data_IF_012811985037
#
_entry.id   IF_012811985037
#
_cell.length_a   1.000
_cell.length_b   1.000
_cell.length_c   1.000
_cell.angle_alpha   90.00
_cell.angle_beta   90.00
_cell.angle_gamma   90.00
#
_symmetry.space_group_name_H-M   'P 1'
#
loop_
_entity.id
_entity.type
_entity.pdbx_description
1 polymer ?
#
# COMPACT_ATOMS: atom_id res chain seq x y z
N UNK A 1 -37.77 -71.66 7.27
CA UNK A 1 -37.61 -70.47 7.46
C UNK A 1 -37.26 -70.05 6.12
N UNK A 2 -37.92 -69.04 5.55
CA UNK A 2 -37.65 -68.61 4.20
C UNK A 2 -36.94 -67.73 4.15
N UNK A 3 -35.38 -67.38 3.79
CA UNK A 3 -35.02 -65.89 3.35
C UNK A 3 -35.32 -65.19 2.50
N UNK A 4 -36.52 -64.53 2.49
CA UNK A 4 -36.67 -63.52 1.61
C UNK A 4 -35.66 -62.43 0.92
N UNK A 5 -35.42 -62.62 -0.22
CA UNK A 5 -34.51 -61.63 -0.65
C UNK A 5 -35.23 -60.47 -1.47
N UNK A 6 -35.85 -59.54 -1.27
CA UNK A 6 -36.48 -58.14 -1.83
C UNK A 6 -35.33 -58.00 -2.89
N UNK A 7 -36.07 -57.94 -4.56
CA UNK A 7 -35.37 -57.69 -5.34
C UNK A 7 -36.20 -55.96 -5.60
N UNK A 8 -35.30 -55.10 -5.41
CA UNK A 8 -36.02 -53.61 -5.61
C UNK A 8 -35.88 -53.40 -7.12
N UNK A 9 -37.40 -53.08 -7.46
CA UNK A 9 -37.82 -53.01 -8.70
C UNK A 9 -37.63 -51.30 -9.15
N UNK A 10 -36.62 -50.60 -9.87
CA UNK A 10 -37.08 -49.07 -10.00
C UNK A 10 -37.96 -49.02 -11.03
N UNK A 11 -38.79 -47.83 -10.89
CA UNK A 11 -39.77 -47.46 -11.62
C UNK A 11 -38.78 -46.45 -12.77
N UNK A 12 -39.59 -46.91 -14.31
CA UNK A 12 -39.26 -45.69 -15.24
C UNK A 12 -38.92 -44.39 -14.98
N UNK A 13 -39.81 -43.69 -13.52
CA UNK A 13 -40.13 -42.31 -13.67
C UNK A 13 -38.98 -42.03 -12.65
N UNK A 14 -38.61 -43.15 -11.87
CA UNK A 14 -37.49 -43.07 -10.77
C UNK A 14 -36.30 -43.05 -11.47
N UNK A 15 -36.12 -43.58 -12.71
CA UNK A 15 -35.05 -43.74 -13.81
C UNK A 15 -34.48 -42.13 -14.53
N UNK A 16 -35.94 -41.18 -14.52
CA UNK A 16 -35.78 -40.15 -15.29
C UNK A 16 -35.03 -38.96 -13.93
N UNK A 17 -35.61 -39.13 -12.90
CA UNK A 17 -35.45 -38.00 -11.83
C UNK A 17 -33.87 -38.77 -11.60
N UNK A 18 -33.19 -39.16 -11.21
CA UNK A 18 -31.86 -40.20 -11.57
C UNK A 18 -31.03 -39.19 -12.44
N UNK A 19 -31.14 -39.25 -13.59
CA UNK A 19 -30.64 -38.47 -14.62
C UNK A 19 -31.03 -37.00 -14.84
N UNK A 20 -32.12 -36.36 -14.41
CA UNK A 20 -32.17 -35.32 -14.37
C UNK A 20 -31.40 -34.40 -13.27
N UNK A 21 -31.46 -35.64 -12.13
CA UNK A 21 -30.34 -34.79 -10.86
C UNK A 21 -29.10 -35.24 -11.15
N UNK A 22 -28.82 -36.41 -12.32
CA UNK A 22 -27.43 -36.31 -12.27
C UNK A 22 -27.26 -35.02 -13.49
N UNK A 23 -27.66 -34.49 -14.19
CA UNK A 23 -27.78 -33.45 -14.62
C UNK A 23 -27.02 -31.97 -14.62
N UNK A 24 -28.50 -32.13 -13.41
CA UNK A 24 -27.84 -31.00 -12.55
C UNK A 24 -26.53 -30.74 -11.48
N UNK A 25 -26.25 -31.65 -11.16
CA UNK A 25 -25.38 -31.88 -9.98
C UNK A 25 -23.95 -32.16 -11.13
N UNK A 26 -23.88 -32.44 -12.29
CA UNK A 26 -22.59 -32.18 -13.28
C UNK A 26 -22.11 -31.00 -13.97
N UNK A 27 -23.64 -30.13 -14.03
CA UNK A 27 -23.97 -28.88 -14.46
C UNK A 27 -23.01 -28.21 -13.55
N UNK A 28 -23.40 -28.08 -12.31
CA UNK A 28 -22.65 -27.35 -11.00
C UNK A 28 -21.27 -27.69 -10.55
N UNK A 29 -20.75 -28.48 -11.24
CA UNK A 29 -19.56 -28.76 -11.42
C UNK A 29 -18.80 -28.12 -12.28
N UNK A 30 -19.38 -27.75 -13.70
CA UNK A 30 -18.81 -27.00 -14.51
C UNK A 30 -19.21 -25.35 -14.56
N UNK A 31 -19.78 -25.12 -13.93
CA UNK A 31 -20.13 -23.78 -13.37
C UNK A 31 -19.34 -23.37 -12.11
N UNK A 32 -18.69 -24.37 -11.37
CA UNK A 32 -17.97 -24.15 -10.75
C UNK A 32 -15.90 -24.10 -10.72
N UNK A 33 -15.63 -22.58 -10.87
CA UNK A 33 -14.51 -22.64 -11.51
C UNK A 33 -13.56 -22.65 -10.37
N UNK A 34 -13.27 -23.75 -10.35
CA UNK A 34 -12.60 -24.60 -8.70
C UNK A 34 -11.06 -24.04 -8.69
N UNK A 35 -11.15 -22.61 -8.20
CA UNK A 35 -9.48 -22.15 -7.83
C UNK A 35 -7.92 -22.95 -8.29
N UNK A 36 -7.45 -22.55 -8.96
CA UNK A 36 -6.48 -23.08 -9.32
C UNK A 36 -5.27 -22.73 -8.09
N UNK A 37 -4.68 -23.83 -7.56
CA UNK A 37 -3.82 -23.37 -5.89
C UNK A 37 -2.54 -23.67 -6.65
N UNK A 38 -1.93 -22.62 -6.44
CA UNK A 38 -0.02 -22.83 -6.94
C UNK A 38 0.27 -24.28 -5.89
N UNK A 39 0.97 -25.34 -6.02
CA UNK A 39 1.91 -26.16 -5.19
C UNK A 39 3.19 -25.52 -4.58
N UNK A 40 3.11 -24.06 -4.50
CA UNK A 40 4.42 -23.83 -3.86
C UNK A 40 4.04 -23.33 -2.51
N UNK A 41 4.83 -23.92 -1.37
CA UNK A 41 4.75 -23.45 -0.51
C UNK A 41 6.15 -23.12 0.13
N UNK A 42 5.64 -22.06 0.55
CA UNK A 42 6.95 -20.61 1.24
C UNK A 42 7.49 -21.76 2.39
N UNK A 43 8.85 -21.70 2.29
CA UNK A 43 9.55 -22.56 3.71
C UNK A 43 9.26 -21.30 4.88
N UNK A 44 8.71 -21.70 5.85
CA UNK A 44 8.74 -20.87 6.84
C UNK A 44 10.35 -20.64 7.39
N UNK A 45 10.79 -19.99 6.94
CA UNK A 45 12.34 -19.81 7.61
C UNK A 45 11.46 -18.43 8.50
N UNK A 46 12.13 -18.41 9.93
CA UNK A 46 11.54 -17.57 10.78
C UNK A 46 12.64 -16.53 10.21
N UNK A 47 11.43 -15.48 10.11
CA UNK A 47 12.05 -14.24 9.53
C UNK A 47 12.42 -13.65 10.88
N UNK A 48 13.72 -13.02 10.98
CA UNK A 48 14.31 -12.16 12.15
C UNK A 48 13.55 -10.33 11.54
N UNK A 49 13.66 -9.70 12.74
CA UNK A 49 13.79 -8.24 12.26
C UNK A 49 14.82 -7.87 12.26
N UNK A 50 15.02 -6.94 11.04
CA UNK A 50 16.08 -5.78 10.72
C UNK A 50 16.69 -5.60 12.21
N UNK A 51 17.84 -5.38 12.56
CA UNK A 51 18.68 -4.81 13.84
C UNK A 51 18.45 -2.96 13.81
N UNK A 52 18.37 -2.87 14.80
CA UNK A 52 18.14 -0.97 15.04
C UNK A 52 19.42 -0.46 14.28
N UNK A 53 20.71 -1.42 13.68
CA UNK A 53 21.94 -0.62 13.62
C UNK A 53 21.74 -0.88 11.72
N UNK A 54 20.78 -1.75 11.62
CA UNK A 54 20.55 -1.92 10.15
C UNK A 54 21.29 -0.15 9.34
N UNK A 55 21.63 -0.42 8.11
CA UNK A 55 21.68 0.62 6.99
C UNK A 55 20.71 1.72 6.75
N UNK A 56 19.43 0.78 6.43
CA UNK A 56 18.11 1.38 6.11
C UNK A 56 17.71 1.85 7.26
N UNK A 57 18.16 2.04 8.61
CA UNK A 57 17.57 2.53 9.78
C UNK A 57 18.27 3.61 10.13
N UNK A 58 19.67 4.34 9.23
CA UNK A 58 20.46 5.25 9.54
C UNK A 58 19.47 6.92 9.52
N UNK A 59 19.68 7.28 10.60
CA UNK A 59 19.07 8.65 10.65
C UNK A 59 19.99 9.15 9.96
N UNK A 60 19.00 10.66 9.30
CA UNK A 60 19.82 11.43 8.15
C UNK A 60 20.35 12.49 9.34
N UNK A 61 21.82 12.90 8.91
CA UNK A 61 22.61 13.71 9.30
C UNK A 61 22.39 14.78 10.10
N UNK A 62 23.11 15.44 11.28
CA UNK A 62 22.13 17.01 10.99
C UNK A 62 21.33 17.34 12.18
N UNK A 63 21.42 18.20 13.09
CA UNK A 63 20.50 18.69 13.93
C UNK A 63 18.83 18.66 13.67
N UNK A 64 18.24 18.45 14.12
CA UNK A 64 16.67 18.16 13.20
C UNK A 64 16.42 18.01 12.31
N UNK A 65 17.29 17.39 11.20
CA UNK A 65 17.35 16.78 10.05
C UNK A 65 15.72 15.71 9.88
N UNK A 66 15.25 16.45 8.75
CA UNK A 66 13.79 15.67 8.38
C UNK A 66 13.90 14.05 8.27
N UNK A 67 13.12 13.19 8.84
CA UNK A 67 13.08 11.95 8.63
C UNK A 67 11.99 11.44 8.09
N UNK A 68 11.86 10.00 8.33
CA UNK A 68 10.59 9.46 7.61
C UNK A 68 9.94 10.33 6.82
N UNK A 69 10.54 11.24 5.70
CA UNK A 69 9.63 12.11 4.53
C UNK A 69 8.81 10.81 4.10
N UNK A 70 7.60 11.30 3.49
CA UNK A 70 6.40 10.58 2.58
C UNK A 70 5.35 11.69 2.39
N UNK A 71 5.15 10.91 0.98
CA UNK A 71 4.53 11.72 0.07
C UNK A 71 2.78 10.50 -0.30
N UNK A 72 1.62 11.35 -0.43
CA UNK A 72 0.63 10.85 -0.84
C UNK A 72 -0.12 11.74 -1.92
N UNK A 73 -1.27 11.18 -2.73
CA UNK A 73 -2.26 11.69 -3.19
C UNK A 73 -2.71 13.13 -2.44
N UNK A 74 -2.76 14.10 -2.52
CA UNK A 74 -3.47 15.05 -1.59
C UNK A 74 -5.01 15.57 -2.18
N UNK A 75 -5.35 15.09 -3.02
CA UNK A 75 -6.94 15.47 -3.42
C UNK A 75 -7.34 14.46 -4.73
N UNK A 76 -8.81 14.70 -5.00
CA UNK A 76 -9.71 13.44 -5.51
C UNK A 76 -8.91 13.76 -7.00
N UNK A 77 -8.54 14.61 -7.78
CA UNK A 77 -8.03 14.51 -9.22
C UNK A 77 -6.47 13.75 -9.20
N UNK A 78 -5.46 14.04 -8.46
CA UNK A 78 -4.53 14.02 -8.36
C UNK A 78 -3.16 15.18 -8.72
N UNK A 79 -4.03 16.12 -8.90
CA UNK A 79 -3.22 17.81 -8.75
C UNK A 79 -2.79 18.46 -7.06
N UNK A 80 -2.86 17.66 -6.37
CA UNK A 80 -2.38 18.09 -4.68
C UNK A 80 -1.61 16.74 -4.36
N UNK A 81 -0.34 16.97 -3.75
CA UNK A 81 0.32 16.00 -2.75
C UNK A 81 0.41 17.10 -1.09
N UNK A 82 -0.35 15.49 -0.94
CA UNK A 82 0.41 15.89 0.84
C UNK A 82 1.74 15.04 1.34
N UNK A 83 2.94 16.31 1.74
CA UNK A 83 4.09 15.79 2.40
C UNK A 83 3.65 15.49 3.55
N UNK A 84 5.08 14.85 4.22
CA UNK A 84 4.78 14.31 5.54
C UNK A 84 6.20 14.09 6.13
N UNK A 85 6.51 14.20 7.07
CA UNK A 85 8.04 13.97 7.26
C UNK A 85 7.80 14.48 9.07
N UNK A 86 8.92 13.90 9.55
CA UNK A 86 9.17 13.74 10.94
C UNK A 86 10.42 14.64 11.37
N UNK A 87 10.74 15.52 12.63
CA UNK A 87 11.53 16.26 13.19
C UNK A 87 11.88 15.66 14.72
N UNK A 88 13.32 15.38 15.01
CA UNK A 88 13.08 14.57 16.39
C UNK A 88 13.26 15.39 17.62
N UNK A 89 14.40 16.60 17.43
CA UNK A 89 14.73 17.30 18.21
C UNK A 89 13.55 18.35 19.15
N UNK A 90 12.91 18.88 17.79
CA UNK A 90 12.30 20.43 17.69
C UNK A 90 11.27 20.31 16.73
N UNK A 91 10.23 21.17 17.29
CA UNK A 91 8.74 20.91 16.21
C UNK A 91 9.52 21.82 14.82
N UNK A 92 10.80 22.78 14.64
CA UNK A 92 11.08 23.71 13.46
C UNK A 92 9.69 24.09 12.05
N UNK A 93 10.20 24.29 11.04
CA UNK A 93 9.06 25.17 10.62
C UNK A 93 8.36 24.05 9.28
N UNK A 94 6.71 23.90 9.69
CA UNK A 94 5.70 23.33 8.65
C UNK A 94 5.90 23.32 7.58
N UNK A 95 6.53 24.46 6.74
CA UNK A 95 6.68 24.75 5.20
C UNK A 95 7.62 23.63 4.17
N UNK A 96 7.19 23.85 3.37
CA UNK A 96 7.44 23.28 2.11
C UNK A 96 7.61 24.25 1.08
N UNK A 97 9.02 23.98 0.29
CA UNK A 97 9.52 24.75 -0.42
C UNK A 97 9.35 24.48 -1.97
N UNK A 98 8.49 24.58 -2.75
CA UNK A 98 8.16 23.14 -4.38
C UNK A 98 8.61 24.21 -5.51
N UNK A 99 9.00 23.20 -6.63
CA UNK A 99 9.20 24.16 -7.67
C UNK A 99 9.37 23.24 -8.72
N UNK A 100 8.56 23.33 -10.61
CA UNK A 100 9.35 22.60 -11.51
C UNK A 100 9.98 23.31 -12.29
N UNK A 101 10.56 22.48 -13.31
CA UNK A 101 11.51 23.73 -14.37
C UNK A 101 10.77 24.61 -14.90
N UNK A 102 9.68 25.44 -14.73
CA UNK A 102 8.87 26.34 -15.45
C UNK A 102 8.20 27.16 -14.67
N UNK A 103 8.75 26.57 -13.20
CA UNK A 103 8.03 27.76 -12.30
C UNK A 103 9.02 28.07 -11.15
N UNK A 104 8.82 29.36 -10.45
CA UNK A 104 9.50 29.77 -9.63
C UNK A 104 9.03 29.32 -8.13
N UNK A 105 10.14 29.33 -7.00
CA UNK A 105 9.76 28.64 -5.76
C UNK A 105 8.38 29.25 -5.33
N UNK A 106 7.67 28.00 -5.09
CA UNK A 106 6.45 28.79 -4.41
C UNK A 106 6.76 27.88 -2.33
N UNK A 107 6.13 28.39 -2.08
CA UNK A 107 5.62 28.50 -0.14
C UNK A 107 4.66 27.55 -0.01
N UNK A 108 4.44 25.96 0.61
CA UNK A 108 3.26 26.01 1.14
C UNK A 108 3.28 25.62 2.24
N UNK A 109 2.17 26.24 3.65
CA UNK A 109 2.34 26.19 4.97
C UNK A 109 1.58 25.00 5.46
N UNK A 110 2.29 23.96 5.85
CA UNK A 110 1.87 22.94 6.84
C UNK A 110 1.19 23.00 8.21
N UNK A 111 1.29 21.69 8.87
CA UNK A 111 0.76 22.01 10.49
C UNK A 111 1.68 20.71 10.77
N UNK A 112 1.75 20.97 12.33
CA UNK A 112 2.84 19.89 13.31
C UNK A 112 2.02 19.25 14.02
N UNK A 113 1.96 17.87 14.47
CA UNK A 113 1.29 17.88 15.26
C UNK A 113 2.54 16.15 16.19
N UNK A 114 1.86 16.07 17.42
CA UNK A 114 2.64 14.91 18.11
C UNK A 114 1.80 13.87 18.93
N UNK A 115 1.88 12.73 19.13
CA UNK A 115 1.18 11.60 19.69
C UNK A 115 1.74 11.09 21.02
N UNK A 116 1.11 10.44 21.64
CA UNK A 116 1.88 9.92 22.85
C UNK A 116 1.06 8.26 22.83
N UNK A 117 1.98 7.47 22.81
CA UNK A 117 1.39 5.97 23.22
C UNK A 117 1.67 5.67 24.13
N UNK A 118 0.92 4.99 25.26
CA UNK A 118 1.72 4.20 26.46
C UNK A 118 2.91 4.85 27.23
N UNK A 119 3.98 4.72 27.33
CA UNK A 119 5.08 5.78 27.39
C UNK A 119 6.20 5.96 26.51
N UNK A 120 5.45 5.67 24.81
CA UNK A 120 6.11 6.40 23.98
C UNK A 120 5.67 7.87 23.40
N UNK A 121 6.09 8.97 23.07
CA UNK A 121 6.35 10.42 22.54
C UNK A 121 6.90 10.39 21.30
N UNK A 122 5.62 10.80 20.06
CA UNK A 122 6.41 10.23 18.92
C UNK A 122 7.18 11.98 19.07
N UNK A 123 8.39 11.68 18.08
CA UNK A 123 8.75 13.20 17.33
C UNK A 123 7.71 14.25 16.71
N UNK A 124 8.39 15.17 15.94
CA UNK A 124 7.09 16.63 15.83
C UNK A 124 7.18 16.29 14.10
N UNK A 125 5.58 15.51 14.21
CA UNK A 125 4.73 15.48 12.44
C UNK A 125 4.72 15.93 11.75
N UNK A 126 5.54 16.26 10.82
CA UNK A 126 4.21 17.31 9.90
C UNK A 126 3.63 17.01 8.85
N UNK A 127 2.30 17.68 8.41
CA UNK A 127 1.66 17.97 7.00
C UNK A 127 1.56 19.33 6.37
N UNK A 128 1.86 18.88 5.24
CA UNK A 128 2.04 20.00 4.01
C UNK A 128 1.02 19.61 2.95
N UNK A 129 0.24 20.69 2.55
CA UNK A 129 -0.84 20.11 1.73
C UNK A 129 -0.09 21.35 0.51
N UNK A 130 0.22 20.54 -1.14
CA UNK A 130 0.72 20.89 -1.79
C UNK A 130 -0.39 21.04 -3.09
N UNK A 131 -1.16 21.90 -3.78
CA UNK A 131 -2.02 22.08 -4.31
C UNK A 131 -1.75 22.60 -5.19
N UNK A 132 -2.80 22.83 -6.50
CA UNK A 132 -2.82 23.36 -7.48
C UNK A 132 -1.43 23.15 -8.60
N UNK A 133 -0.97 21.81 -8.83
CA UNK A 133 -0.02 21.23 -9.45
C UNK A 133 -0.52 21.10 -10.66
N UNK A 134 0.22 21.32 -11.65
CA UNK A 134 0.31 20.88 -13.45
C UNK A 134 0.99 19.24 -13.37
N UNK A 135 -0.59 18.65 -13.98
CA UNK A 135 -0.26 17.39 -14.17
C UNK A 135 0.88 17.10 -14.81
N UNK A 136 1.40 15.77 -15.08
CA UNK A 136 2.62 14.84 -15.45
C UNK A 136 3.89 15.80 -15.81
N UNK A 137 4.21 16.57 -14.38
CA UNK A 137 4.83 17.59 -13.91
C UNK A 137 5.72 16.90 -12.51
N UNK A 138 6.73 17.13 -12.83
CA UNK A 138 8.07 16.78 -12.01
C UNK A 138 8.04 18.31 -11.09
N UNK A 139 8.12 17.81 -9.88
CA UNK A 139 7.88 18.61 -8.87
C UNK A 139 9.29 18.55 -8.30
N UNK A 140 10.14 19.71 -7.68
CA UNK A 140 11.33 19.48 -6.37
C UNK A 140 10.58 19.97 -5.11
N UNK A 141 10.62 19.44 -4.19
CA UNK A 141 10.58 20.04 -2.68
C UNK A 141 11.44 20.02 -1.73
N UNK A 142 11.57 20.73 -0.75
CA UNK A 142 12.58 21.15 0.29
C UNK A 142 11.97 20.93 1.38
N UNK A 143 12.10 20.10 2.30
CA UNK A 143 11.39 19.82 3.69
C UNK A 143 12.79 20.34 4.60
N UNK A 144 12.50 21.17 5.66
CA UNK A 144 13.55 21.50 7.02
C UNK A 144 14.14 22.76 7.11
N UNK A 145 13.53 23.75 6.04
CA UNK A 145 14.01 24.90 6.20
C UNK A 145 14.17 25.57 7.51
N UNK A 146 15.05 26.18 7.29
CA UNK A 146 15.41 26.90 8.68
C UNK A 146 16.91 25.69 9.69
N UNK A 147 16.56 25.00 9.26
CA UNK A 147 17.21 23.99 9.48
C UNK A 147 18.19 23.25 9.20
N UNK A 148 18.42 21.96 8.90
CA UNK A 148 18.64 20.73 7.93
C UNK A 148 17.52 20.43 6.65
N UNK A 149 18.14 20.95 5.56
CA UNK A 149 17.13 20.81 4.47
C UNK A 149 17.72 19.84 3.91
N UNK A 150 16.34 19.11 3.20
CA UNK A 150 16.13 18.23 2.35
C UNK A 150 15.47 18.26 1.50
N UNK A 151 16.17 18.32 0.35
CA UNK A 151 15.64 18.30 -1.16
C UNK A 151 15.19 16.48 -1.71
N UNK A 152 14.10 16.54 -1.85
CA UNK A 152 13.11 15.23 -2.72
C UNK A 152 12.61 15.79 -3.93
N UNK A 153 12.08 14.86 -5.01
CA UNK A 153 10.91 15.57 -6.36
C UNK A 153 10.23 13.91 -6.43
N UNK A 154 9.09 14.00 -7.16
CA UNK A 154 7.83 13.33 -7.30
C UNK A 154 7.58 14.24 -8.60
N UNK A 155 6.70 12.85 -8.89
CA UNK A 155 6.10 13.27 -10.70
C UNK A 155 4.32 13.18 -10.52
N UNK A 156 3.45 14.53 -10.44
CA UNK A 156 2.33 14.43 -10.52
C UNK A 156 1.53 13.37 -11.63
N UNK A 157 0.93 12.63 -11.62
CA UNK A 157 -0.27 11.61 -12.58
C UNK A 157 -0.65 12.38 -13.59
N UNK A 158 -0.48 11.78 -14.85
CA UNK A 158 -1.31 12.87 -15.88
C UNK A 158 -2.78 13.00 -15.30
N UNK A 159 -3.98 14.31 -16.20
CA UNK A 159 -4.74 13.77 -15.87
C UNK A 159 -5.85 13.16 -15.94
N UNK A 160 -6.60 13.05 -15.46
CA UNK A 160 -7.64 11.54 -14.92
C UNK A 160 -8.69 11.53 -16.76
N UNK A 161 -8.55 10.76 -17.19
CA UNK A 161 -9.18 9.76 -18.33
C UNK A 161 -9.16 8.46 -18.93
N UNK A 162 -10.45 8.16 -19.60
CA UNK A 162 -10.97 7.19 -19.55
C UNK A 162 -9.91 6.33 -19.79
N UNK A 163 -9.00 6.28 -21.06
CA UNK A 163 -7.88 6.00 -21.93
C UNK A 163 -6.25 6.56 -21.49
N UNK A 164 -6.10 6.85 -19.83
CA UNK A 164 -4.83 7.06 -19.48
C UNK A 164 -4.06 6.00 -18.76
N UNK A 165 -3.12 5.70 -19.26
CA UNK A 165 -2.44 4.72 -18.51
C UNK A 165 -1.74 5.00 -17.28
N UNK A 166 -1.77 3.96 -16.20
CA UNK A 166 -1.02 3.67 -15.01
C UNK A 166 -0.70 2.95 -14.81
N UNK A 167 0.13 2.58 -13.46
CA UNK A 167 0.86 1.75 -13.19
C UNK A 167 1.05 1.47 -11.66
N UNK A 168 -0.01 0.52 -11.09
CA UNK A 168 0.24 0.41 -9.21
C UNK A 168 1.01 -0.74 -9.07
N UNK A 169 1.77 -0.49 -8.27
CA UNK A 169 2.03 -1.47 -7.36
C UNK A 169 1.31 -2.13 -5.81
N UNK A 170 0.99 -2.92 -6.34
CA UNK A 170 0.37 -3.29 -4.81
C UNK A 170 0.64 -4.20 -4.37
N UNK A 171 0.93 -3.71 -2.86
CA UNK A 171 1.89 -4.34 -2.02
C UNK A 171 0.95 -4.55 -0.71
N UNK A 172 1.39 -5.62 -0.23
CA UNK A 172 0.10 -6.18 1.49
C UNK A 172 0.84 -6.86 1.94
N UNK A 173 1.06 -6.91 3.27
CA UNK A 173 1.66 -7.23 4.61
C UNK A 173 3.46 -7.41 4.29
N UNK A 174 3.16 -5.67 4.74
CA UNK A 174 4.66 -5.02 4.71
C UNK A 174 5.64 -5.44 6.35
N UNK A 175 6.60 -6.34 6.38
CA UNK A 175 7.54 -6.06 7.92
C UNK A 175 8.77 -5.78 7.04
N UNK A 176 9.56 -5.52 8.13
CA UNK A 176 10.99 -4.88 8.01
C UNK A 176 11.74 -6.18 8.67
N UNK A 177 12.56 -7.24 7.72
CA UNK A 177 12.79 -8.49 8.51
C UNK A 177 14.16 -8.57 7.48
N UNK A 178 15.30 -9.25 8.44
CA UNK A 178 16.39 -9.48 8.09
C UNK A 178 16.75 -10.14 6.83
N UNK A 179 17.58 -9.89 5.51
CA UNK A 179 17.54 -10.81 4.75
C UNK A 179 18.54 -12.19 5.65
N UNK A 180 18.16 -13.46 4.90
CA UNK A 180 18.69 -14.35 5.35
C UNK A 180 19.54 -14.52 4.14
N UNK A 181 20.58 -14.28 4.26
CA UNK A 181 21.91 -15.05 3.47
C UNK A 181 22.86 -13.56 3.01
N UNK A 182 23.53 -13.17 3.52
CA UNK A 182 24.87 -13.21 3.58
C UNK A 182 26.04 -13.44 4.27
#
# INVERSE_FOLDING_TARGET
>A
MSVVRLASSTSASSMVAIVAVLGLVLNLAVVCNGGITSTFVRTIKYSADMPLDSDVFQVPPGHNAPQQVQITQGDHQGNAVIVSWITADEPGYSGVIYWSADTKNQTAEGVVTTYTFYNYTSGYIHHCIIGNLSFNTTYYYVVGIGNIERQFWFTTPPEVGPDVPYTFGPIGQYFVLKQDGS
#
